data_IF_609004266460
#
_entry.id   IF_609004266460
#
_cell.length_a   1.000
_cell.length_b   1.000
_cell.length_c   1.000
_cell.angle_alpha   90.00
_cell.angle_beta   90.00
_cell.angle_gamma   90.00
#
_symmetry.space_group_name_H-M   'P 1'
#
loop_
_entity.id
_entity.type
_entity.pdbx_description
1 polymer ?
#
# COMPACT_ATOMS: atom_id res chain seq x y z
N UNK A 1 24.31 -15.02 -15.05
CA UNK A 1 23.51 -14.85 -13.50
C UNK A 1 22.46 -14.14 -13.83
N UNK A 2 21.67 -14.06 -13.45
CA UNK A 2 20.13 -13.55 -13.38
C UNK A 2 20.32 -12.40 -12.36
N UNK A 3 19.97 -11.27 -12.33
CA UNK A 3 19.61 -10.34 -11.70
C UNK A 3 18.43 -10.13 -11.43
N UNK A 4 18.11 -10.11 -9.97
CA UNK A 4 16.55 -10.63 -9.44
C UNK A 4 16.59 -8.46 -9.25
N UNK A 5 15.45 -7.86 -9.89
CA UNK A 5 14.91 -6.76 -9.78
C UNK A 5 14.61 -6.12 -8.63
N UNK A 6 15.36 -5.56 -7.82
CA UNK A 6 15.14 -5.18 -6.36
C UNK A 6 13.65 -4.06 -6.87
N UNK A 7 12.40 -4.48 -6.16
CA UNK A 7 11.71 -3.01 -6.01
C UNK A 7 11.80 -2.02 -5.57
N UNK A 8 11.46 -0.91 -6.34
CA UNK A 8 11.54 0.07 -5.38
C UNK A 8 10.08 0.20 -4.53
N UNK A 9 10.00 0.20 -3.23
CA UNK A 9 8.59 0.50 -2.52
C UNK A 9 8.12 1.99 -2.18
N UNK A 10 6.75 1.83 -3.04
CA UNK A 10 5.84 3.31 -2.78
C UNK A 10 4.61 2.88 -1.78
N UNK A 11 4.19 3.57 -1.12
CA UNK A 11 3.49 3.41 0.10
C UNK A 11 2.18 3.74 -1.16
N UNK A 12 1.17 3.62 -0.90
CA UNK A 12 -0.08 4.01 -1.62
C UNK A 12 -1.45 4.13 -0.58
N UNK A 13 -1.76 5.14 0.14
CA UNK A 13 -2.79 5.63 1.45
C UNK A 13 -3.92 4.96 0.27
N UNK A 14 -5.12 4.04 0.53
CA UNK A 14 -6.45 3.83 0.25
C UNK A 14 -7.67 4.83 1.22
N UNK A 15 -7.99 5.65 0.47
CA UNK A 15 -9.30 6.83 0.67
C UNK A 15 -10.10 6.03 1.71
N UNK A 16 -10.79 6.33 2.94
CA UNK A 16 -11.98 5.60 3.51
C UNK A 16 -12.97 6.01 2.98
N UNK A 17 -13.41 5.03 1.98
CA UNK A 17 -14.44 4.63 1.67
C UNK A 17 -15.29 3.79 2.67
N UNK A 18 -16.81 4.62 2.77
CA UNK A 18 -17.72 3.75 4.21
C UNK A 18 -17.76 2.67 4.10
N UNK A 19 -17.59 1.70 3.05
CA UNK A 19 -17.48 0.48 2.92
C UNK A 19 -16.36 -1.18 3.33
N UNK A 20 -15.51 -0.55 3.68
CA UNK A 20 -14.61 -1.48 4.56
C UNK A 20 -15.34 -2.32 5.82
N UNK A 21 -14.96 -3.82 5.22
CA UNK A 21 -15.53 -4.65 6.30
C UNK A 21 -14.70 -4.43 7.91
N UNK A 22 -15.32 -4.12 8.70
CA UNK A 22 -14.98 -4.19 10.05
C UNK A 22 -15.38 -4.98 10.92
N UNK A 23 -15.94 -6.08 10.88
CA UNK A 23 -16.36 -7.40 11.51
C UNK A 23 -15.41 -8.64 11.75
N UNK A 24 -14.57 -8.50 10.33
CA UNK A 24 -12.95 -9.96 9.76
C UNK A 24 -12.30 -9.21 9.16
N UNK A 25 -10.98 -9.12 9.86
CA UNK A 25 -9.84 -9.25 9.55
C UNK A 25 -9.18 -9.93 8.02
N UNK A 26 -10.24 -11.13 7.84
CA UNK A 26 -9.87 -11.87 6.37
C UNK A 26 -10.76 -10.79 5.58
N UNK A 27 -12.05 -10.38 5.73
CA UNK A 27 -12.77 -9.79 4.99
C UNK A 27 -12.13 -8.64 4.27
N UNK A 28 -11.52 -7.44 5.33
CA UNK A 28 -10.62 -6.49 5.50
C UNK A 28 -9.49 -6.75 4.25
N UNK A 29 -8.67 -7.71 4.62
CA UNK A 29 -7.62 -8.53 3.26
C UNK A 29 -7.95 -8.36 2.65
N UNK A 30 -9.13 -9.41 2.31
CA UNK A 30 -9.93 -9.77 1.14
C UNK A 30 -9.94 -8.55 0.19
N UNK A 31 -10.92 -7.31 1.14
CA UNK A 31 -10.98 -6.13 0.65
C UNK A 31 -10.13 -5.41 -0.29
N UNK A 32 -8.96 -5.21 0.45
CA UNK A 32 -7.21 -4.28 0.29
C UNK A 32 -6.66 -5.42 -0.90
N UNK A 33 -7.18 -6.87 -0.90
CA UNK A 33 -6.22 -7.36 -1.65
C UNK A 33 -6.87 -6.90 -3.62
N UNK A 34 -8.20 -6.85 -2.96
CA UNK A 34 -9.02 -6.79 -4.35
C UNK A 34 -9.58 -5.45 -4.82
N UNK A 35 -9.17 -4.61 -4.04
CA UNK A 35 -8.63 -2.73 -4.80
C UNK A 35 -6.95 -2.98 -5.23
N UNK A 36 -6.14 -3.95 -4.87
CA UNK A 36 -5.28 -4.57 -5.42
C UNK A 36 -5.01 -4.65 -6.88
N UNK A 37 -6.62 -5.91 -7.07
CA UNK A 37 -6.48 -6.40 -8.37
C UNK A 37 -7.19 -5.35 -9.18
N UNK A 38 -8.30 -4.37 -8.95
CA UNK A 38 -8.86 -3.40 -9.38
C UNK A 38 -7.45 -2.24 -9.62
N UNK A 39 -6.41 -2.10 -9.28
CA UNK A 39 -5.40 -1.27 -9.39
C UNK A 39 -4.54 -1.63 -10.63
N UNK A 40 -4.46 -3.08 -10.51
CA UNK A 40 -3.66 -3.20 -11.71
C UNK A 40 -4.31 -3.77 -12.97
N UNK A 41 -5.69 -4.02 -13.18
CA UNK A 41 -6.17 -4.03 -14.47
C UNK A 41 -6.60 -2.92 -14.65
N UNK A 42 -6.74 -1.65 -14.04
CA UNK A 42 -6.67 -0.20 -14.56
C UNK A 42 -5.36 0.07 -15.05
N UNK A 43 -4.25 0.16 -14.55
CA UNK A 43 -3.18 0.36 -14.78
C UNK A 43 -2.24 -0.56 -16.61
N UNK A 44 -2.90 -2.22 -16.45
CA UNK A 44 -2.97 -2.33 -17.77
C UNK A 44 -3.67 -1.63 -18.79
N UNK A 45 -5.30 -1.46 -18.50
CA UNK A 45 -6.10 -1.17 -19.21
C UNK A 45 -5.51 -0.13 -19.84
N UNK A 46 -5.29 0.87 -19.28
CA UNK A 46 -5.53 2.79 -19.42
C UNK A 46 -4.07 2.80 -19.78
N UNK A 47 -3.07 2.01 -19.54
CA UNK A 47 -1.44 2.48 -19.95
C UNK A 47 -0.84 1.47 -20.06
N UNK A 48 -1.10 0.34 -20.35
CA UNK A 48 -0.78 -1.20 -20.67
C UNK A 48 0.74 -1.38 -19.81
N UNK A 49 0.42 -0.84 -18.45
CA UNK A 49 1.44 -1.27 -17.78
C UNK A 49 1.51 -2.97 -17.11
N UNK A 50 2.22 -3.37 -16.93
CA UNK A 50 2.03 -4.80 -16.31
C UNK A 50 2.61 -4.70 -15.02
N UNK A 51 1.25 -5.48 -14.60
CA UNK A 51 1.30 -5.03 -12.88
C UNK A 51 0.96 -6.64 -12.69
N UNK A 52 0.96 -7.16 -11.50
CA UNK A 52 1.17 -8.06 -10.10
C UNK A 52 0.50 -8.18 -8.96
N UNK A 53 -0.98 -8.11 -9.30
CA UNK A 53 -1.39 -7.82 -7.71
C UNK A 53 -0.64 -9.06 -6.68
N UNK A 54 -0.68 -8.67 -5.82
CA UNK A 54 -0.74 -9.49 -3.96
C UNK A 54 -1.41 -9.18 -3.11
N UNK A 55 -1.62 -10.27 -1.93
CA UNK A 55 -2.29 -9.81 -0.55
C UNK A 55 -1.16 -8.58 0.37
N UNK A 56 -1.97 -7.27 -0.14
CA UNK A 56 -1.79 -5.63 0.43
C UNK A 56 -0.27 -5.17 -0.40
N UNK A 57 -0.26 -5.53 -1.77
CA UNK A 57 0.85 -4.80 -2.91
C UNK A 57 0.59 -4.91 -3.69
N UNK A 58 1.16 -4.35 -5.03
CA UNK A 58 0.93 -4.38 -6.33
C UNK A 58 2.28 -4.25 -6.91
N UNK A 59 3.03 -5.35 -7.66
CA UNK A 59 4.21 -5.47 -8.58
C UNK A 59 3.96 -4.73 -9.82
N UNK A 60 5.20 -3.72 -10.15
CA UNK A 60 4.64 -2.82 -11.42
C UNK A 60 5.78 -2.89 -12.28
N UNK A 61 5.93 -2.86 -13.51
CA UNK A 61 6.62 -3.24 -14.44
C UNK A 61 6.97 -2.27 -15.22
N UNK A 62 7.99 -1.17 -15.69
CA UNK A 62 8.21 -0.31 -16.40
C UNK A 62 9.69 -0.36 -16.81
N UNK A 63 9.52 -0.21 -18.11
CA UNK A 63 10.51 0.53 -18.36
C UNK A 63 11.88 -0.25 -18.00
N UNK A 64 12.23 -1.23 -17.67
CA UNK A 64 13.11 -2.38 -16.82
C UNK A 64 13.46 -2.06 -15.57
N UNK A 65 12.51 -1.32 -14.69
CA UNK A 65 12.25 -1.05 -13.48
C UNK A 65 11.07 -1.86 -12.50
N UNK A 66 10.99 -1.91 -11.35
CA UNK A 66 10.04 -2.70 -10.87
C UNK A 66 9.90 -1.79 -9.41
N UNK A 67 8.79 -1.59 -9.54
CA UNK A 67 7.78 -0.93 -8.10
C UNK A 67 6.95 -1.54 -7.69
N UNK A 68 6.95 -1.81 -6.30
CA UNK A 68 6.14 -2.24 -5.52
C UNK A 68 5.19 -1.44 -4.58
N UNK A 69 3.84 -1.47 -5.29
CA UNK A 69 2.65 -0.08 -4.68
C UNK A 69 2.55 -0.87 -3.11
N UNK A 70 2.28 -0.69 -1.80
CA UNK A 70 2.32 -1.05 -0.85
C UNK A 70 1.30 -0.03 -0.48
N UNK A 71 -0.56 -1.29 -0.58
CA UNK A 71 -1.58 -0.93 -0.32
C UNK A 71 -1.52 -0.71 1.40
N UNK A 72 -1.82 0.80 1.81
CA UNK A 72 -2.07 1.19 3.63
C UNK A 72 -3.58 1.39 3.24
N UNK A 73 -4.04 1.52 4.34
CA UNK A 73 -5.73 1.84 5.37
C UNK A 73 -4.89 2.01 6.62
N UNK A 74 -5.73 3.51 6.89
CA UNK A 74 -5.78 4.07 8.66
C UNK A 74 -6.79 2.70 9.05
N UNK A 75 -7.76 2.29 9.02
CA UNK A 75 -8.47 1.50 9.59
C UNK A 75 -7.93 0.78 10.14
N UNK A 76 -6.92 -0.19 9.19
CA UNK A 76 -6.26 -1.68 9.37
C UNK A 76 -5.69 -1.77 10.81
N UNK A 77 -4.99 -0.59 11.58
CA UNK A 77 -4.05 -0.79 12.61
C UNK A 77 -5.53 -0.71 14.01
N UNK A 78 -6.45 0.13 13.50
CA UNK A 78 -7.43 -0.16 14.07
C UNK A 78 -8.79 -1.12 14.59
N UNK A 79 -8.90 -2.00 13.61
CA UNK A 79 -9.46 -3.22 12.90
C UNK A 79 -8.80 -4.23 13.65
N UNK A 80 -7.51 -4.40 13.57
CA UNK A 80 -6.64 -5.31 14.65
C UNK A 80 -6.80 -5.10 15.75
N UNK A 81 -6.51 -3.80 16.10
CA UNK A 81 -6.89 -3.95 17.40
C UNK A 81 -7.97 -4.15 17.71
N UNK A 82 -9.42 -3.69 17.58
CA UNK A 82 -10.68 -4.23 18.04
C UNK A 82 -11.06 -5.92 18.06
N UNK A 83 -10.34 -6.35 16.95
CA UNK A 83 -10.75 -7.74 16.34
C UNK A 83 -9.66 -8.89 17.30
N UNK A 84 -8.13 -8.57 17.39
CA UNK A 84 -7.61 -9.12 17.94
C UNK A 84 -6.64 -8.88 19.42
N UNK A 85 -6.88 -8.35 20.17
CA UNK A 85 -6.65 -7.42 21.31
C UNK A 85 -4.87 -6.49 20.62
N UNK A 86 -4.25 -5.97 21.89
CA UNK A 86 -2.96 -5.10 21.84
C UNK A 86 -2.43 -6.02 21.06
N UNK A 87 -2.03 -6.91 21.59
CA UNK A 87 -0.58 -8.38 21.11
C UNK A 87 -0.49 -8.28 19.35
N UNK A 88 -1.78 -8.09 18.74
CA UNK A 88 -2.19 -7.69 17.28
C UNK A 88 -1.09 -7.21 16.61
N UNK A 89 -0.53 -6.47 17.08
CA UNK A 89 0.12 -4.78 16.66
C UNK A 89 1.56 -5.47 16.42
N UNK A 90 2.08 -6.20 16.58
CA UNK A 90 3.43 -7.27 16.93
C UNK A 90 3.50 -8.33 15.37
N UNK A 91 3.54 -7.65 14.45
CA UNK A 91 3.88 -8.41 13.09
C UNK A 91 3.93 -7.46 11.80
N UNK A 92 3.53 -6.02 11.90
CA UNK A 92 4.11 -4.85 11.13
C UNK A 92 5.30 -5.33 10.56
N UNK A 93 5.83 -4.65 9.01
CA UNK A 93 7.18 -3.92 8.69
C UNK A 93 7.27 -2.80 9.30
N UNK A 94 8.12 -2.53 10.27
CA UNK A 94 8.36 -1.62 11.44
C UNK A 94 7.84 -0.22 10.46
N UNK A 95 7.00 0.12 11.53
CA UNK A 95 5.75 1.43 11.64
C UNK A 95 6.82 2.75 11.18
N UNK A 96 8.55 2.13 11.81
CA UNK A 96 9.67 3.18 11.35
C UNK A 96 9.80 3.35 9.74
N UNK A 97 9.06 2.65 8.68
CA UNK A 97 9.07 2.75 7.60
C UNK A 97 7.52 3.63 7.03
N UNK A 98 6.36 2.99 7.30
CA UNK A 98 5.30 4.10 7.22
C UNK A 98 5.00 5.56 7.48
N UNK A 99 5.62 5.40 9.00
CA UNK A 99 5.43 6.22 9.55
C UNK A 99 6.44 7.50 9.35
N UNK A 100 7.53 7.00 8.79
CA UNK A 100 8.81 7.91 7.94
C UNK A 100 8.12 8.28 7.02
N UNK A 101 7.75 7.32 5.93
CA UNK A 101 7.08 7.61 4.06
C UNK A 101 6.47 9.06 4.98
N UNK A 102 5.45 8.61 5.45
CA UNK A 102 4.50 9.50 5.58
C UNK A 102 4.74 11.14 6.21
N UNK A 103 6.24 10.64 7.18
CA UNK A 103 6.75 12.06 7.21
C UNK A 103 7.75 13.09 6.35
N UNK A 104 8.58 11.83 5.19
CA UNK A 104 9.21 12.73 4.40
C UNK A 104 7.94 13.04 3.49
N UNK A 105 6.85 12.79 2.80
CA UNK A 105 6.07 13.20 1.97
C UNK A 105 5.83 14.34 2.86
N UNK A 106 5.20 14.73 3.81
CA UNK A 106 4.57 16.13 4.60
C UNK A 106 5.77 16.79 4.16
N UNK A 107 7.06 16.98 4.77
CA UNK A 107 8.11 17.43 4.74
C UNK A 107 8.58 18.12 2.99
N UNK A 108 8.41 17.35 1.86
CA UNK A 108 8.57 17.47 0.90
C UNK A 108 7.73 18.35 0.07
N UNK A 109 6.29 17.84 0.64
CA UNK A 109 5.10 18.99 0.35
C UNK A 109 5.43 20.38 0.70
N UNK A 110 6.02 20.55 2.00
CA UNK A 110 5.89 21.54 2.70
C UNK A 110 7.46 22.80 1.79
N UNK A 111 8.47 21.90 1.59
CA UNK A 111 9.78 22.78 0.81
C UNK A 111 8.83 23.00 -0.84
N UNK A 112 8.41 22.08 -1.31
CA UNK A 112 7.86 22.15 -2.59
C UNK A 112 6.89 23.32 -2.82
N UNK A 113 6.30 24.09 -1.68
CA UNK A 113 5.61 25.19 -1.44
C UNK A 113 6.23 26.25 -1.05
N UNK A 114 7.29 26.23 -0.23
CA UNK A 114 8.45 27.41 -0.06
C UNK A 114 9.10 28.09 -1.47
N UNK A 115 8.77 27.25 -2.48
CA UNK A 115 9.58 28.01 -3.59
C UNK A 115 8.58 28.40 -5.10
N UNK A 116 7.63 28.61 -4.78
CA UNK A 116 6.14 28.80 -5.94
C UNK A 116 5.89 30.31 -5.01
#
# INVERSE_FOLDING_TARGET
>A
VGRCLQPVELLVQLEGSGNWPEDSMEAFLNTKAAVGVQLADALSASFNIRSRPAHGHVDVFVDGFAFRLVLFSDREPALRKKLLGEAALVGQPPASNVALRQWHHGAMALVAGEHS
#
